data_IF_233333612127
#
_entry.id   IF_233333612127
#
_cell.length_a   1.000
_cell.length_b   1.000
_cell.length_c   1.000
_cell.angle_alpha   90.00
_cell.angle_beta   90.00
_cell.angle_gamma   90.00
#
_symmetry.space_group_name_H-M   'P 1'
#
loop_
_entity.id
_entity.type
_entity.pdbx_description
1 polymer ?
#
# COMPACT_ATOMS: atom_id res chain seq x y z
N UNK A 1 -1.64 7.08 5.83
CA UNK A 1 -2.99 5.24 4.97
C UNK A 1 -4.05 6.43 5.67
N UNK A 2 -5.23 6.14 4.68
CA UNK A 2 -6.69 6.81 4.75
C UNK A 2 -7.30 5.61 5.42
N UNK A 3 -7.13 4.97 5.99
CA UNK A 3 -7.74 3.63 7.02
C UNK A 3 -7.77 4.90 8.48
N UNK A 4 -8.42 5.59 9.11
CA UNK A 4 -8.24 6.12 10.42
C UNK A 4 -8.12 5.17 11.45
N UNK A 5 -7.92 3.97 10.84
CA UNK A 5 -8.27 3.03 12.25
C UNK A 5 -6.71 3.05 12.34
N UNK A 6 -5.26 3.35 11.32
CA UNK A 6 -4.45 3.04 11.52
C UNK A 6 -3.52 4.37 12.63
N UNK A 7 -4.42 4.78 12.22
CA UNK A 7 -3.59 6.46 12.83
C UNK A 7 -2.58 6.47 14.14
N UNK A 8 -1.57 6.84 14.04
CA UNK A 8 -1.03 6.90 15.24
C UNK A 8 -0.85 5.37 15.84
N UNK A 9 -0.73 4.38 15.09
CA UNK A 9 -0.53 2.92 15.06
C UNK A 9 0.99 2.43 13.86
N UNK A 10 1.91 1.45 14.92
CA UNK A 10 2.99 0.89 13.95
C UNK A 10 3.00 0.05 13.28
N UNK A 11 2.97 -0.19 12.28
CA UNK A 11 2.62 -0.71 11.58
C UNK A 11 3.80 -1.97 10.82
N UNK A 12 3.97 -3.10 11.21
CA UNK A 12 5.39 -3.70 10.90
C UNK A 12 6.65 -2.85 10.95
N UNK A 13 6.99 -2.02 12.07
CA UNK A 13 7.96 -0.89 12.23
C UNK A 13 7.59 0.25 11.71
N UNK A 14 6.99 0.51 10.75
CA UNK A 14 6.58 1.90 10.62
C UNK A 14 4.97 2.37 11.05
N UNK A 15 5.77 3.41 11.49
CA UNK A 15 4.76 4.91 12.19
C UNK A 15 3.74 5.09 10.64
N UNK A 16 2.26 5.11 11.10
CA UNK A 16 1.13 5.58 10.76
C UNK A 16 1.27 7.40 10.76
N UNK A 17 2.05 8.08 10.02
CA UNK A 17 2.04 9.96 10.51
C UNK A 17 0.89 10.78 9.30
N UNK A 18 0.17 10.05 8.98
CA UNK A 18 -0.91 10.76 7.93
C UNK A 18 -1.63 9.93 6.72
N UNK A 19 -2.69 10.78 6.39
CA UNK A 19 -3.64 10.84 5.46
C UNK A 19 -3.07 11.54 3.67
N UNK A 20 -3.46 10.51 2.89
CA UNK A 20 -3.02 11.16 1.92
C UNK A 20 -3.44 12.56 1.53
N UNK A 21 -4.19 13.24 2.46
CA UNK A 21 -4.67 14.56 1.89
C UNK A 21 -2.93 15.34 3.01
N UNK A 22 -2.56 15.15 4.19
CA UNK A 22 -1.69 15.11 4.85
C UNK A 22 -0.44 15.50 3.95
N UNK A 23 0.00 15.05 2.30
CA UNK A 23 0.85 14.97 2.30
C UNK A 23 1.84 16.14 1.80
N UNK A 24 1.43 17.47 1.78
CA UNK A 24 2.15 18.49 1.66
C UNK A 24 2.80 18.90 2.96
N UNK A 25 2.26 19.33 3.82
CA UNK A 25 2.37 18.92 5.13
C UNK A 25 3.87 18.17 5.45
N UNK A 26 3.54 16.60 5.03
CA UNK A 26 4.60 15.62 5.18
C UNK A 26 5.48 15.57 4.67
N UNK A 27 5.67 16.10 3.32
CA UNK A 27 6.57 16.46 2.26
C UNK A 27 7.92 17.81 2.94
N UNK A 28 6.69 18.83 3.77
CA UNK A 28 7.54 19.92 4.36
C UNK A 28 8.32 19.46 5.39
N UNK A 29 7.80 18.48 6.35
CA UNK A 29 8.23 18.48 7.88
C UNK A 29 9.32 17.17 7.74
N UNK A 30 9.12 15.71 6.49
CA UNK A 30 10.26 14.87 6.60
C UNK A 30 11.13 14.76 5.38
N UNK A 31 10.67 15.86 4.52
CA UNK A 31 11.66 16.01 3.38
C UNK A 31 12.21 15.22 2.30
N UNK A 32 10.86 14.04 2.30
CA UNK A 32 11.16 12.86 1.37
C UNK A 32 11.33 12.56 0.21
N UNK A 33 11.78 12.20 -0.75
CA UNK A 33 12.14 12.25 -2.13
C UNK A 33 11.85 11.14 -2.86
N UNK A 34 10.81 10.41 -2.12
CA UNK A 34 10.50 8.92 -2.53
C UNK A 34 8.51 8.58 -2.27
N UNK A 35 7.42 8.33 -2.68
CA UNK A 35 7.03 7.77 -2.24
C UNK A 35 6.34 6.18 -3.17
N UNK A 36 6.32 5.67 -2.22
CA UNK A 36 6.27 3.50 -2.32
C UNK A 36 4.42 3.47 -2.13
N UNK A 37 3.83 2.99 -3.31
CA UNK A 37 2.45 2.56 -3.38
C UNK A 37 2.36 1.26 -3.11
N UNK A 38 2.26 0.89 -1.60
CA UNK A 38 2.13 -0.52 -1.22
C UNK A 38 0.81 -0.83 -1.11
N UNK A 39 -0.05 -0.57 -1.88
CA UNK A 39 -1.82 -1.14 -1.93
C UNK A 39 -1.77 -1.99 -2.97
N UNK A 40 -2.65 -3.24 -2.51
CA UNK A 40 -3.19 -4.08 -3.05
C UNK A 40 -3.93 -3.76 -4.61
N UNK A 41 -4.67 -3.00 -4.31
CA UNK A 41 -5.24 -2.03 -5.34
C UNK A 41 -5.62 -0.75 -4.86
N UNK A 42 -5.08 0.07 -5.71
CA UNK A 42 -5.22 1.82 -5.50
C UNK A 42 -6.43 2.40 -6.95
N UNK A 43 -7.43 2.95 -6.42
CA UNK A 43 -8.17 3.38 -7.48
C UNK A 43 -7.09 4.81 -8.60
N UNK A 44 -7.42 4.89 -9.98
CA UNK A 44 -6.65 5.77 -10.67
C UNK A 44 -6.54 6.93 -10.18
N UNK A 45 -8.15 7.59 -9.89
CA UNK A 45 -7.90 9.10 -9.56
C UNK A 45 -6.47 9.33 -8.61
N UNK A 46 -6.68 8.13 -7.18
CA UNK A 46 -5.64 8.50 -5.94
C UNK A 46 -4.35 7.75 -6.71
N UNK A 47 -3.90 7.10 -7.48
CA UNK A 47 -2.90 7.34 -8.38
C UNK A 47 -2.46 8.69 -9.42
N UNK A 48 -3.19 8.82 -10.18
CA UNK A 48 -3.12 10.13 -10.52
C UNK A 48 -2.48 11.78 -9.54
N UNK A 49 -3.49 11.27 -8.58
CA UNK A 49 -3.22 12.19 -7.58
C UNK A 49 -1.57 12.03 -6.94
N UNK A 50 -1.21 11.10 -6.79
CA UNK A 50 -0.04 10.85 -6.28
C UNK A 50 1.22 11.35 -7.58
N UNK A 51 0.96 10.66 -8.88
CA UNK A 51 1.87 11.06 -9.89
C UNK A 51 2.18 12.82 -9.67
N UNK A 52 1.05 12.98 -10.34
CA UNK A 52 1.25 14.54 -9.58
C UNK A 52 1.60 15.23 -8.55
N UNK A 53 1.22 14.96 -7.50
CA UNK A 53 1.97 15.38 -6.66
C UNK A 53 3.86 15.10 -6.63
N UNK A 54 4.37 13.84 -6.90
CA UNK A 54 5.38 13.65 -7.24
C UNK A 54 6.20 14.09 -8.13
N UNK A 55 5.67 14.51 -9.43
CA UNK A 55 5.85 15.50 -10.40
C UNK A 55 6.22 17.24 -10.12
N UNK A 56 5.02 17.25 -9.13
CA UNK A 56 5.15 18.94 -8.64
C UNK A 56 5.86 18.67 -7.62
N UNK A 57 6.51 18.34 -6.90
CA UNK A 57 7.61 18.20 -6.02
C UNK A 57 8.55 17.56 -5.85
N UNK A 58 9.21 16.91 -7.59
CA UNK A 58 10.64 16.21 -7.75
C UNK A 58 10.88 15.26 -6.48
N UNK A 59 9.71 14.39 -6.55
CA UNK A 59 9.14 13.00 -5.59
C UNK A 59 9.22 12.03 -6.66
N UNK A 60 10.22 10.92 -6.30
CA UNK A 60 9.96 9.66 -7.48
C UNK A 60 8.58 8.88 -6.82
N UNK A 61 7.94 8.58 -7.63
CA UNK A 61 6.61 7.46 -7.40
C UNK A 61 7.07 6.45 -7.73
N UNK A 62 7.10 5.30 -6.84
CA UNK A 62 7.22 3.94 -7.53
C UNK A 62 5.41 2.77 -6.90
N UNK A 63 5.16 2.20 -7.89
CA UNK A 63 3.78 1.37 -7.39
C UNK A 63 4.74 -0.26 -7.18
N UNK A 64 4.67 -1.04 -5.99
CA UNK A 64 4.50 -2.12 -6.23
C UNK A 64 3.42 -2.95 -6.28
N UNK A 65 3.20 -3.83 -7.51
CA UNK A 65 2.28 -4.98 -7.93
C UNK A 65 2.43 -6.01 -7.29
N UNK A 66 2.15 -6.63 -6.40
CA UNK A 66 2.12 -7.76 -6.19
C UNK A 66 0.75 -8.82 -6.30
N UNK A 67 0.80 -9.89 -6.84
CA UNK A 67 -0.09 -10.88 -7.39
C UNK A 67 0.01 -11.27 -5.90
N UNK A 68 -0.86 -11.62 -4.50
CA UNK A 68 -1.22 -13.04 -4.03
C UNK A 68 -2.19 -14.05 -4.63
N UNK A 69 -0.72 -15.08 -4.88
CA UNK A 69 -1.66 -16.31 -5.59
C UNK A 69 -2.38 -17.00 -4.16
N UNK A 70 -3.22 -16.87 -4.26
CA UNK A 70 -4.24 -17.36 -3.47
C UNK A 70 -3.61 -18.97 -3.12
N UNK A 71 -3.60 -19.41 -2.14
CA UNK A 71 -2.94 -20.97 -1.67
C UNK A 71 -3.88 -21.34 -2.73
N UNK A 72 -3.17 -22.33 -3.07
CA UNK A 72 -3.99 -23.56 -3.98
C UNK A 72 -4.84 -24.31 -2.83
N UNK A 73 -5.88 -24.51 -3.01
CA UNK A 73 -6.91 -25.27 -2.18
C UNK A 73 -6.07 -26.78 -2.30
N UNK A 74 -5.41 -27.13 -0.86
CA UNK A 74 -5.07 -29.16 -0.99
C UNK A 74 -6.32 -29.58 -1.05
N UNK A 75 -6.40 -30.05 -2.28
CA UNK A 75 -7.21 -30.74 -2.92
C UNK A 75 -7.27 -31.98 -1.96
N UNK A 76 -8.62 -32.19 -1.09
CA UNK A 76 -8.68 -33.52 -0.64
C UNK A 76 -8.19 -34.73 -1.21
N UNK A 77 -7.53 -35.34 -0.62
CA UNK A 77 -7.04 -36.79 -0.75
C UNK A 77 -9.02 -37.43 -1.10
N UNK A 78 -8.63 -38.47 -2.15
CA UNK A 78 -9.73 -39.39 -2.42
C UNK A 78 -9.81 -40.15 -1.06
N UNK A 79 -10.65 -40.17 -0.47
CA UNK A 79 -11.04 -41.71 0.89
C UNK A 79 -10.59 -42.72 -0.01
N UNK A 80 -9.67 -43.35 0.69
CA UNK A 80 -9.46 -44.75 0.05
C UNK A 80 -10.58 -45.75 0.94
N UNK A 81 -11.39 -46.79 -0.75
CA UNK A 81 -12.32 -47.44 0.19
C UNK A 81 -11.73 -48.42 1.04
N UNK A 82 -12.40 -48.96 2.11
CA UNK A 82 -12.13 -49.20 3.00
C UNK A 82 -12.86 -50.97 2.81
N UNK A 83 -12.11 -51.86 2.53
CA UNK A 83 -11.94 -53.32 2.91
C UNK A 83 -12.86 -53.82 3.73
#
# INVERSE_FOLDING_TARGET
DDNPSLRGLNVYGQNVLGRSRDLVRLKEKYRFDEIVIALGTISDRMREKLIRFGAENNVRVMEFSFQIDEPKSLSAHPAEPKN
#
